data_IF_247289529059
#
_entry.id   IF_247289529059
#
_cell.length_a   1.000
_cell.length_b   1.000
_cell.length_c   1.000
_cell.angle_alpha   90.00
_cell.angle_beta   90.00
_cell.angle_gamma   90.00
#
_symmetry.space_group_name_H-M   'P 1'
#
loop_
_entity.id
_entity.type
_entity.pdbx_description
1 polymer ?
#
# COMPACT_ATOMS: atom_id res chain seq x y z
N UNK A 1 5.88 7.40 -20.51
CA UNK A 1 5.83 7.72 -19.14
C UNK A 1 7.08 8.25 -18.36
N UNK A 2 7.41 8.88 -17.33
CA UNK A 2 8.40 9.27 -16.65
C UNK A 2 8.65 8.55 -15.71
N UNK A 3 9.17 7.30 -16.14
CA UNK A 3 9.47 6.24 -14.64
C UNK A 3 9.79 7.40 -13.30
N UNK A 4 9.81 7.09 -12.11
CA UNK A 4 10.47 7.52 -10.96
C UNK A 4 12.06 7.01 -10.92
N UNK A 5 12.89 7.91 -10.41
CA UNK A 5 14.46 7.77 -10.19
C UNK A 5 14.78 8.12 -8.71
N UNK A 6 16.04 7.90 -8.47
CA UNK A 6 16.71 8.33 -7.32
C UNK A 6 16.94 9.49 -6.96
N UNK A 7 16.19 10.13 -6.22
CA UNK A 7 16.56 11.54 -5.95
C UNK A 7 15.18 12.50 -6.34
N UNK A 8 14.23 11.83 -6.93
CA UNK A 8 13.48 12.70 -7.25
C UNK A 8 12.20 12.96 -6.20
N UNK A 9 11.65 14.15 -6.66
CA UNK A 9 10.49 14.35 -4.94
C UNK A 9 9.27 12.89 -5.90
N UNK A 10 8.98 12.59 -4.58
CA UNK A 10 7.94 11.35 -4.50
C UNK A 10 6.94 11.97 -4.77
N UNK A 11 5.82 11.86 -6.31
CA UNK A 11 4.62 12.21 -6.71
C UNK A 11 3.97 12.40 -5.40
N UNK A 12 3.21 13.63 -5.56
CA UNK A 12 2.05 13.35 -4.29
C UNK A 12 0.58 13.15 -4.49
N UNK A 13 -0.51 13.04 -4.12
CA UNK A 13 -1.41 12.31 -4.30
C UNK A 13 -2.61 12.46 -3.14
N UNK A 14 -3.61 11.97 -3.38
CA UNK A 14 -4.56 11.90 -2.32
C UNK A 14 -5.31 11.07 -2.49
N UNK A 15 -5.70 10.50 -2.05
CA UNK A 15 -6.52 8.78 -2.42
C UNK A 15 -7.05 8.21 -1.18
N UNK A 16 -8.18 7.76 -1.42
CA UNK A 16 -9.25 6.47 -0.66
C UNK A 16 -8.48 4.89 0.25
N UNK A 17 -7.88 4.87 1.35
CA UNK A 17 -7.72 3.80 1.97
C UNK A 17 -8.49 3.39 2.79
N UNK A 18 -7.78 2.09 3.13
CA UNK A 18 -8.89 1.38 4.61
C UNK A 18 -8.99 1.92 5.86
N UNK A 19 -8.60 2.97 6.30
CA UNK A 19 -8.88 3.85 7.34
C UNK A 19 -9.29 5.61 6.64
N UNK A 20 -9.56 5.73 5.71
CA UNK A 20 -9.91 7.10 4.99
C UNK A 20 -9.21 7.46 3.69
N UNK A 21 -9.67 8.69 3.72
CA UNK A 21 -9.02 9.52 2.98
C UNK A 21 -7.79 10.04 3.30
N UNK A 22 -6.76 9.87 2.94
CA UNK A 22 -5.72 10.00 3.16
C UNK A 22 -4.61 11.12 2.07
N UNK A 23 -3.83 11.64 2.65
CA UNK A 23 -3.04 13.54 1.60
C UNK A 23 -1.74 12.28 1.90
N UNK A 24 -1.14 12.56 0.89
CA UNK A 24 0.68 11.58 1.21
C UNK A 24 1.05 12.46 1.85
N UNK A 25 1.32 13.62 1.68
CA UNK A 25 2.43 14.25 2.32
C UNK A 25 2.10 14.68 3.84
N UNK A 26 0.73 14.87 3.78
CA UNK A 26 0.22 15.27 5.24
C UNK A 26 0.81 13.85 6.22
N UNK A 27 0.12 12.57 5.77
CA UNK A 27 0.79 11.28 6.18
C UNK A 27 1.88 11.29 6.47
N UNK A 28 2.68 11.46 5.95
CA UNK A 28 4.30 11.39 6.06
C UNK A 28 5.14 12.54 6.86
N UNK A 29 4.45 13.92 6.83
CA UNK A 29 5.06 14.87 7.71
C UNK A 29 6.54 15.29 6.90
N UNK A 30 6.88 14.97 8.43
CA UNK A 30 8.18 15.33 8.58
C UNK A 30 9.43 13.79 8.68
N UNK A 31 8.55 12.71 8.19
CA UNK A 31 8.55 11.21 8.26
C UNK A 31 9.33 10.64 6.98
N UNK A 32 10.06 9.45 7.05
CA UNK A 32 10.45 8.31 5.91
C UNK A 32 9.06 8.09 5.56
N UNK A 33 8.83 7.91 4.61
CA UNK A 33 7.63 6.91 3.97
C UNK A 33 8.05 5.25 3.43
N UNK A 34 7.42 4.24 3.43
CA UNK A 34 7.64 3.10 2.34
C UNK A 34 6.00 2.76 1.79
N UNK A 35 5.86 2.67 0.80
CA UNK A 35 5.10 2.80 -0.30
C UNK A 35 5.34 1.44 -0.83
N UNK A 36 4.64 0.22 -0.65
CA UNK A 36 4.42 -0.56 -1.19
C UNK A 36 3.39 -1.09 -1.83
N UNK A 37 3.13 -2.04 -3.19
CA UNK A 37 1.94 -2.74 -3.36
C UNK A 37 1.97 -3.89 -3.68
N UNK A 38 0.82 -4.57 -3.79
CA UNK A 38 0.49 -6.05 -3.75
C UNK A 38 -0.85 -6.34 -4.85
N UNK A 39 -0.51 -7.66 -5.87
CA UNK A 39 -1.19 -7.55 -7.29
C UNK A 39 -2.44 -7.55 -6.67
N UNK A 40 -3.17 -7.76 -5.80
CA UNK A 40 -4.71 -8.37 -4.96
C UNK A 40 -4.73 -8.69 -4.00
N UNK A 41 -6.01 -8.05 -3.40
CA UNK A 41 -6.57 -8.75 -2.68
C UNK A 41 -7.02 -10.36 -2.59
N UNK A 42 -6.68 -10.74 -0.96
CA UNK A 42 -7.61 -12.27 -0.38
C UNK A 42 -6.21 -13.38 -1.61
N UNK A 43 -5.18 -12.68 -2.08
CA UNK A 43 -4.44 -13.62 -2.57
C UNK A 43 -3.10 -14.19 -1.57
N UNK A 44 -2.55 -15.58 -1.32
CA UNK A 44 -2.26 -16.45 -0.36
C UNK A 44 -0.45 -15.63 -0.17
N UNK A 45 0.05 -15.32 -1.02
CA UNK A 45 1.60 -14.48 -0.98
C UNK A 45 0.86 -13.16 -0.05
N UNK A 46 0.42 -12.79 -0.83
CA UNK A 46 0.48 -11.20 -0.46
C UNK A 46 -0.47 -10.98 1.33
N UNK A 47 -0.88 -11.78 1.68
CA UNK A 47 -1.40 -11.83 2.51
C UNK A 47 -0.31 -12.28 4.29
N UNK A 48 0.39 -13.50 2.93
CA UNK A 48 1.54 -13.32 4.17
C UNK A 48 2.35 -12.46 4.78
N UNK A 49 2.91 -11.34 3.15
CA UNK A 49 3.93 -10.31 2.78
C UNK A 49 3.07 -9.05 4.15
N UNK A 50 2.05 -8.42 3.77
CA UNK A 50 0.89 -7.40 4.32
C UNK A 50 1.23 -8.17 6.24
N UNK A 51 0.81 -9.85 6.61
CA UNK A 51 0.60 -9.79 7.91
C UNK A 51 2.34 -9.56 8.70
N UNK A 52 3.30 -9.73 7.92
CA UNK A 52 4.42 -9.66 7.97
C UNK A 52 5.24 -8.20 8.33
N UNK A 53 4.44 -7.23 7.36
CA UNK A 53 4.57 -5.81 7.18
C UNK A 53 4.19 -5.52 8.84
N UNK A 54 2.83 -5.85 8.88
CA UNK A 54 1.72 -5.45 10.42
C UNK A 54 2.98 -5.95 11.05
N UNK A 55 3.31 -6.86 11.58
CA UNK A 55 4.18 -7.23 12.81
C UNK A 55 5.82 -6.69 12.49
N UNK A 56 6.06 -6.14 11.98
CA UNK A 56 7.38 -5.24 11.79
C UNK A 56 6.96 -3.74 12.04
N UNK A 57 5.54 -3.11 11.80
CA UNK A 57 4.99 -1.74 12.14
C UNK A 57 6.17 -1.05 12.71
N UNK A 58 5.82 -1.57 14.14
CA UNK A 58 6.06 -1.05 15.37
C UNK A 58 8.02 -0.56 15.08
N UNK A 59 8.82 -1.35 14.25
CA UNK A 59 9.86 -1.06 14.40
C UNK A 59 10.08 -0.08 13.40
N UNK A 60 9.32 0.31 12.30
CA UNK A 60 9.42 1.00 11.00
C UNK A 60 8.94 2.59 12.03
N UNK A 61 8.36 2.46 13.23
CA UNK A 61 7.56 3.54 13.66
C UNK A 61 8.63 4.11 14.44
N UNK A 62 9.03 3.48 15.23
CA UNK A 62 10.42 3.56 16.17
C UNK A 62 11.78 4.00 15.49
N UNK A 63 11.77 4.14 13.96
CA UNK A 63 12.60 4.85 12.76
C UNK A 63 12.18 6.00 12.44
N UNK A 64 10.91 6.67 12.71
CA UNK A 64 9.95 7.38 12.34
C UNK A 64 9.69 7.23 10.72
N UNK A 65 9.44 6.18 10.38
CA UNK A 65 9.04 5.82 9.19
C UNK A 65 7.51 5.08 9.02
N UNK A 66 6.81 5.65 7.97
CA UNK A 66 5.12 5.62 7.69
C UNK A 66 5.33 4.32 6.59
N UNK A 67 4.13 3.46 6.98
CA UNK A 67 4.03 2.25 6.68
C UNK A 67 2.54 2.04 5.30
N UNK A 68 2.60 2.34 4.00
CA UNK A 68 1.30 2.61 3.31
C UNK A 68 1.37 0.85 2.06
N UNK A 69 -0.03 0.21 1.74
CA UNK A 69 0.16 -0.57 0.87
C UNK A 69 -0.91 -0.32 0.21
N UNK A 70 -0.44 -0.61 -1.12
CA UNK A 70 -1.70 -0.39 -1.95
C UNK A 70 -2.04 -1.35 -3.45
N UNK A 71 -3.04 -2.00 -3.81
CA UNK A 71 -3.46 -2.32 -4.77
C UNK A 71 -4.58 -1.58 -5.39
N UNK A 72 -5.13 -2.33 -6.66
CA UNK A 72 -5.91 -1.46 -7.26
C UNK A 72 -7.44 -1.75 -6.67
N UNK A 73 -7.76 -2.90 -5.86
CA UNK A 73 -8.65 -3.12 -5.42
C UNK A 73 -9.49 -1.73 -4.49
N UNK A 74 -10.93 -1.93 -4.38
CA UNK A 74 -11.59 -0.97 -3.61
C UNK A 74 -11.48 -0.54 -2.04
N UNK A 75 -11.28 0.37 -1.43
CA UNK A 75 -11.29 0.35 0.42
C UNK A 75 -12.34 -0.65 0.91
N UNK A 76 -13.28 -0.98 0.69
CA UNK A 76 -14.40 -1.84 1.58
C UNK A 76 -13.46 -3.58 1.25
N UNK A 77 -12.49 -3.84 0.09
CA UNK A 77 -12.33 -5.25 -0.08
C UNK A 77 -11.34 -5.38 1.42
N UNK A 78 -9.73 -4.10 1.00
CA UNK A 78 -9.23 -3.93 1.71
C UNK A 78 -9.47 -4.40 3.23
N UNK A 79 -10.78 -3.48 4.01
CA UNK A 79 -11.37 -3.70 5.12
C UNK A 79 -11.84 -5.20 5.42
N UNK A 80 -12.48 -5.91 4.19
CA UNK A 80 -13.00 -7.33 4.30
C UNK A 80 -11.52 -8.22 4.90
N UNK A 81 -10.55 -7.80 3.73
CA UNK A 81 -9.53 -8.73 3.48
C UNK A 81 -8.37 -8.49 4.65
N UNK A 82 -8.50 -7.24 5.66
CA UNK A 82 -7.20 -7.43 6.65
C UNK A 82 -8.47 -8.30 7.83
N UNK A 83 -9.34 -8.99 7.79
CA UNK A 83 -9.92 -9.45 8.86
C UNK A 83 -8.99 -10.92 8.30
N UNK A 84 -9.42 -11.19 7.45
CA UNK A 84 -8.75 -12.60 6.98
C UNK A 84 -6.62 -12.58 7.23
N UNK A 85 -6.18 -11.46 6.98
CA UNK A 85 -4.65 -10.72 7.30
C UNK A 85 -4.46 -11.53 8.73
N UNK A 86 -5.50 -10.72 9.67
CA UNK A 86 -5.21 -10.74 11.13
C UNK A 86 -5.73 -11.97 11.22
N UNK A 87 -6.60 -12.72 11.30
CA UNK A 87 -6.93 -13.70 11.70
C UNK A 87 -5.89 -15.22 11.35
N UNK A 88 -5.23 -15.44 9.75
CA UNK A 88 -4.45 -16.09 9.53
C UNK A 88 -3.23 -16.13 9.89
N UNK A 89 -2.54 -14.65 9.58
CA UNK A 89 -1.35 -14.11 10.29
C UNK A 89 -1.12 -14.13 11.76
N UNK A 90 -2.40 -14.24 12.45
CA UNK A 90 -2.02 -13.82 14.09
C UNK A 90 -1.79 -12.35 13.78
N UNK A 91 -1.96 -11.00 13.77
CA UNK A 91 -1.76 -10.14 13.81
C UNK A 91 -2.66 -8.80 13.78
N UNK A 92 -2.30 -7.34 13.40
CA UNK A 92 -3.49 -6.30 13.26
C UNK A 92 -2.74 -5.64 12.37
N UNK A 93 -2.93 -5.75 11.10
CA UNK A 93 -2.74 -4.48 9.77
C UNK A 93 -2.97 -3.15 10.60
N UNK A 94 -1.96 -2.66 10.88
CA UNK A 94 -2.73 -0.87 11.78
C UNK A 94 -1.49 -0.04 10.56
N UNK A 95 -1.90 0.13 9.36
CA UNK A 95 -1.21 0.78 8.16
C UNK A 95 -2.41 0.94 7.13
N UNK A 96 -2.37 2.10 6.82
CA UNK A 96 -3.43 2.12 5.92
C UNK A 96 -2.74 1.45 4.14
N UNK A 97 -4.08 0.81 3.47
CA UNK A 97 -4.26 0.28 2.77
C UNK A 97 -4.61 1.21 1.45
N UNK A 98 -4.25 1.46 0.38
CA UNK A 98 -4.58 2.46 -0.86
C UNK A 98 -5.44 1.66 -1.93
N UNK A 99 -6.90 2.36 -2.30
CA UNK A 99 -7.78 2.21 -2.40
C UNK A 99 -7.28 2.78 -4.13
N UNK A 100 -6.75 2.20 -5.10
CA UNK A 100 -6.19 2.58 -6.10
C UNK A 100 -6.92 2.25 -7.40
N UNK A 101 -8.25 2.09 -7.07
CA UNK A 101 -8.77 1.49 -8.44
C UNK A 101 -9.27 2.18 -10.02
N UNK A 102 -9.11 3.53 -9.93
CA UNK A 102 -8.44 4.25 -10.90
C UNK A 102 -7.17 4.36 -11.10
N UNK A 103 -6.12 3.13 -10.99
CA UNK A 103 -5.00 3.64 -11.18
C UNK A 103 -3.85 4.47 -11.04
N UNK A 104 -4.79 5.66 -10.41
CA UNK A 104 -3.44 6.82 -10.50
C UNK A 104 -2.47 6.69 -9.90
N UNK A 105 -2.50 6.17 -8.41
CA UNK A 105 -1.08 5.78 -7.75
C UNK A 105 -0.03 5.10 -8.71
N UNK A 106 -0.49 4.04 -8.78
CA UNK A 106 0.27 2.91 -9.38
C UNK A 106 0.89 3.73 -10.88
N UNK A 107 0.09 4.46 -11.17
CA UNK A 107 0.39 4.99 -12.44
C UNK A 107 1.64 5.93 -12.22
N UNK A 108 1.25 6.77 -11.46
CA UNK A 108 2.39 7.40 -11.37
C UNK A 108 4.03 7.05 -10.80
N UNK A 109 3.81 6.29 -10.17
CA UNK A 109 4.96 5.66 -9.13
C UNK A 109 5.16 4.06 -10.16
N UNK A 110 4.77 4.48 -11.48
CA UNK A 110 5.25 3.27 -12.31
C UNK A 110 5.03 1.53 -11.75
N UNK A 111 4.15 1.02 -10.63
CA UNK A 111 4.35 -0.16 -10.04
C UNK A 111 3.05 -1.00 -11.20
N UNK A 112 3.09 -0.68 -12.68
CA UNK A 112 1.73 -1.89 -13.10
C UNK A 112 3.13 -1.97 -14.49
N UNK A 113 3.48 -3.36 -14.51
CA UNK A 113 4.54 -4.01 -15.25
C UNK A 113 3.84 -4.02 -16.42
N UNK A 114 4.42 -3.68 -17.39
CA UNK A 114 3.16 -3.70 -18.97
C UNK A 114 2.99 -4.98 -19.74
N UNK A 115 3.36 -6.20 -18.86
CA UNK A 115 3.27 -7.37 -19.27
C UNK A 115 2.71 -8.44 -18.30
N UNK A 116 2.44 -7.38 -16.79
CA UNK A 116 1.63 -8.15 -16.29
C UNK A 116 -0.13 -8.27 -16.42
N UNK A 117 -1.05 -9.15 -15.78
CA UNK A 117 -2.44 -9.38 -16.32
C UNK A 117 -3.21 -8.32 -15.93
N UNK A 118 -3.50 -7.47 -16.67
CA UNK A 118 -4.95 -6.28 -16.12
C UNK A 118 -5.36 -6.27 -14.73
N UNK A 119 -5.71 -7.12 -14.43
CA UNK A 119 -5.81 -7.44 -12.74
C UNK A 119 -4.90 -7.91 -11.74
N UNK A 120 -3.81 -7.52 -11.68
CA UNK A 120 -2.79 -8.18 -10.67
C UNK A 120 -2.02 -6.91 -10.99
N UNK A 121 -1.58 -6.15 -9.72
CA UNK A 121 -0.38 -5.35 -9.66
C UNK A 121 0.81 -6.21 -9.62
N UNK A 122 2.20 -5.46 -10.57
CA UNK A 122 3.33 -6.27 -10.23
C UNK A 122 4.19 -5.08 -10.29
#
# INVERSE_FOLDING_TARGET
MASLRLGDTAPDFTAATSEGTLNFYDYLGDGWGILFSHPADFTPVCTTELGTAAKFKDEFDKRNVKMMALSVDGAESHKEWIKDINETQHTTVNFPIIADEDRKVSDLYDMIHPNADDTLTV
#
